data_IF_208300637506
#
_entry.id   IF_208300637506
#
_cell.length_a   1.000
_cell.length_b   1.000
_cell.length_c   1.000
_cell.angle_alpha   90.00
_cell.angle_beta   90.00
_cell.angle_gamma   90.00
#
_symmetry.space_group_name_H-M   'P 1'
#
loop_
_entity.id
_entity.type
_entity.pdbx_description
1 polymer ?
#
# COMPACT_ATOMS: atom_id res chain seq x y z
N UNK A 1 -14.29 -2.09 -22.89
CA UNK A 1 -15.09 -2.95 -23.31
C UNK A 1 -15.77 -3.72 -21.23
N UNK A 2 -16.80 -4.51 -21.63
CA UNK A 2 -17.65 -5.51 -19.96
C UNK A 2 -17.01 -6.35 -19.68
N UNK A 3 -15.83 -5.88 -19.03
CA UNK A 3 -15.18 -6.99 -18.00
C UNK A 3 -16.31 -7.13 -16.74
N UNK A 4 -17.26 -8.84 -17.25
CA UNK A 4 -17.96 -9.21 -16.01
C UNK A 4 -16.82 -10.48 -15.11
N UNK A 5 -17.08 -10.92 -14.05
CA UNK A 5 -17.01 -11.37 -13.33
C UNK A 5 -16.70 -12.73 -13.36
N UNK A 6 -15.62 -13.41 -13.89
CA UNK A 6 -16.13 -14.96 -14.38
C UNK A 6 -16.68 -15.86 -12.98
N UNK A 7 -18.00 -16.93 -13.34
CA UNK A 7 -19.09 -16.82 -12.13
C UNK A 7 -18.13 -17.57 -10.95
N UNK A 8 -17.25 -17.48 -10.45
CA UNK A 8 -16.62 -17.70 -8.89
C UNK A 8 -15.15 -17.08 -8.69
N UNK A 9 -15.06 -16.18 -9.16
CA UNK A 9 -14.05 -15.28 -9.11
C UNK A 9 -14.60 -14.88 -7.40
N UNK A 10 -13.72 -14.60 -6.70
CA UNK A 10 -13.87 -12.81 -5.62
C UNK A 10 -13.30 -11.93 -6.12
N UNK A 11 -13.59 -10.43 -5.91
CA UNK A 11 -13.40 -9.16 -6.45
C UNK A 11 -12.11 -9.17 -6.66
N UNK A 12 -11.11 -9.64 -5.39
CA UNK A 12 -9.56 -9.72 -5.66
C UNK A 12 -8.86 -10.46 -7.03
N UNK A 13 -9.91 -11.56 -6.88
CA UNK A 13 -8.90 -12.57 -8.39
C UNK A 13 -9.63 -11.67 -9.78
N UNK A 14 -10.77 -11.51 -9.53
CA UNK A 14 -10.83 -10.57 -10.40
C UNK A 14 -10.38 -9.59 -11.09
N UNK A 15 -9.96 -8.49 -10.09
CA UNK A 15 -9.14 -6.94 -10.60
C UNK A 15 -7.28 -7.79 -10.68
N UNK A 16 -6.84 -8.99 -10.23
CA UNK A 16 -5.70 -9.48 -10.71
C UNK A 16 -6.08 -10.09 -12.17
N UNK A 17 -6.44 -10.82 -12.72
CA UNK A 17 -7.00 -11.01 -13.70
C UNK A 17 -7.09 -9.91 -15.16
N UNK A 18 -7.84 -8.81 -14.30
CA UNK A 18 -8.31 -7.32 -15.92
C UNK A 18 -6.72 -7.06 -15.42
N UNK A 19 -6.43 -6.40 -14.58
CA UNK A 19 -4.69 -6.38 -14.76
C UNK A 19 -3.95 -6.85 -14.95
N UNK A 20 -4.05 -8.22 -15.27
CA UNK A 20 -2.49 -8.58 -16.15
C UNK A 20 -3.29 -9.13 -17.30
N UNK A 21 -4.67 -9.51 -17.57
CA UNK A 21 -5.55 -9.10 -19.20
C UNK A 21 -4.61 -8.15 -19.70
N UNK A 22 -4.39 -6.59 -19.34
CA UNK A 22 -4.15 -5.57 -19.27
C UNK A 22 -2.47 -5.48 -19.74
N UNK A 23 -2.20 -5.47 -18.95
CA UNK A 23 -0.67 -6.07 -19.00
C UNK A 23 -0.59 -6.81 -20.30
N UNK A 24 -0.93 -8.04 -20.53
CA UNK A 24 -0.64 -8.93 -21.53
C UNK A 24 -0.91 -8.01 -22.74
N UNK A 25 -2.01 -7.31 -22.84
CA UNK A 25 -2.53 -6.79 -24.22
C UNK A 25 -1.64 -5.54 -24.40
N UNK A 26 -1.03 -4.79 -23.25
CA UNK A 26 0.14 -3.78 -23.79
C UNK A 26 1.32 -4.24 -24.22
N UNK A 27 1.72 -4.98 -23.29
CA UNK A 27 2.85 -6.15 -24.26
C UNK A 27 2.61 -6.09 -25.45
N UNK A 28 1.77 -6.91 -25.96
CA UNK A 28 1.46 -6.95 -27.73
C UNK A 28 1.79 -6.10 -28.26
N UNK A 29 0.94 -4.45 -27.56
CA UNK A 29 1.04 -3.25 -28.51
C UNK A 29 2.93 -2.44 -28.58
N UNK A 30 3.97 -3.32 -27.97
CA UNK A 30 4.89 -2.61 -27.67
C UNK A 30 5.15 -2.04 -26.17
N UNK A 31 4.45 -2.56 -25.42
CA UNK A 31 4.72 -1.87 -23.77
C UNK A 31 5.72 -2.24 -23.39
N UNK A 32 6.81 -2.05 -23.16
CA UNK A 32 8.32 -3.11 -22.57
C UNK A 32 8.89 -1.98 -22.08
N UNK A 33 10.23 -2.43 -21.71
CA UNK A 33 10.79 -1.66 -21.08
C UNK A 33 10.79 -1.64 -18.79
N UNK A 34 11.89 -1.99 -18.39
CA UNK A 34 11.78 -1.68 -17.33
C UNK A 34 12.45 -0.25 -16.96
N UNK A 35 11.77 0.58 -15.81
CA UNK A 35 10.81 0.75 -15.63
C UNK A 35 9.50 0.86 -16.35
N UNK A 36 8.58 0.34 -15.98
CA UNK A 36 7.37 0.50 -17.23
C UNK A 36 6.74 1.50 -17.44
N UNK A 37 6.33 2.39 -18.62
CA UNK A 37 5.83 3.72 -18.36
C UNK A 37 4.07 3.30 -18.63
N UNK A 38 4.00 4.68 -17.66
CA UNK A 38 2.92 3.94 -17.04
C UNK A 38 1.60 5.11 -17.62
N UNK A 39 2.12 6.40 -18.74
CA UNK A 39 1.27 6.69 -19.69
C UNK A 39 1.35 6.26 -21.02
N UNK A 40 2.42 5.29 -20.86
CA UNK A 40 2.18 4.77 -22.53
C UNK A 40 0.50 4.01 -21.93
N UNK A 41 0.86 3.11 -20.72
CA UNK A 41 -0.56 2.13 -20.47
C UNK A 41 -1.30 2.67 -20.46
N UNK A 42 -1.59 3.82 -20.21
CA UNK A 42 -2.67 4.87 -19.93
C UNK A 42 -3.19 5.05 -21.64
N UNK A 43 -2.50 5.40 -22.06
CA UNK A 43 -2.43 5.81 -23.72
C UNK A 43 -3.12 4.51 -24.77
N UNK A 44 -2.70 2.89 -24.21
CA UNK A 44 -2.95 2.19 -25.14
C UNK A 44 -4.51 1.65 -24.45
N UNK A 45 -4.91 2.33 -23.53
CA UNK A 45 -6.21 2.16 -22.67
C UNK A 45 -7.42 3.23 -23.18
N UNK A 46 -6.68 4.23 -24.34
CA UNK A 46 -7.27 5.38 -24.67
C UNK A 46 -7.78 6.46 -23.80
N UNK A 47 -6.65 6.77 -22.58
CA UNK A 47 -6.58 7.54 -21.61
C UNK A 47 -5.96 8.71 -21.64
N UNK A 48 -5.87 9.47 -21.56
CA UNK A 48 -5.25 11.00 -21.36
C UNK A 48 -4.61 11.17 -20.25
N UNK A 49 -3.70 11.35 -20.12
CA UNK A 49 -2.41 11.76 -18.91
C UNK A 49 -2.15 12.84 -18.79
N UNK A 50 -2.84 13.81 -17.99
CA UNK A 50 -2.16 14.96 -17.92
C UNK A 50 -2.10 15.42 -16.36
N UNK A 51 -0.67 16.87 -16.14
CA UNK A 51 -0.38 17.10 -15.16
C UNK A 51 -1.83 18.13 -15.07
N UNK A 52 -2.13 18.18 -13.91
CA UNK A 52 -3.78 19.02 -13.12
C UNK A 52 -3.09 20.53 -13.25
N UNK A 53 -4.06 21.76 -13.30
CA UNK A 53 -4.27 22.54 -13.47
C UNK A 53 -4.45 23.19 -12.17
N UNK A 54 -3.32 23.27 -11.16
CA UNK A 54 -3.87 23.74 -10.08
C UNK A 54 -4.09 22.25 -8.65
N UNK A 55 -4.13 22.93 -7.39
CA UNK A 55 -4.36 21.81 -6.20
C UNK A 55 -5.77 21.20 -6.66
N UNK A 56 -5.42 19.66 -6.72
CA UNK A 56 -6.37 18.77 -6.58
C UNK A 56 -6.81 17.96 -5.80
N UNK A 57 -6.08 18.71 -4.80
CA UNK A 57 -6.23 17.61 -3.37
C UNK A 57 -5.86 16.11 -3.02
N UNK A 58 -5.23 15.65 -3.55
CA UNK A 58 -5.20 13.85 -4.01
C UNK A 58 -3.98 14.15 -5.11
N UNK A 59 -3.39 12.66 -4.94
CA UNK A 59 -2.09 12.52 -5.76
C UNK A 59 -2.24 12.64 -7.36
N UNK A 60 -3.69 11.90 -7.47
CA UNK A 60 -4.32 11.84 -9.00
C UNK A 60 -6.10 11.76 -9.34
N UNK A 61 -6.60 12.01 -10.15
CA UNK A 61 -8.29 11.20 -10.38
C UNK A 61 -8.53 11.30 -11.65
N UNK A 62 -9.40 10.39 -11.55
CA UNK A 62 -9.76 9.85 -12.88
C UNK A 62 -11.31 11.22 -13.34
N UNK A 63 -11.03 11.34 -14.47
CA UNK A 63 -12.29 12.08 -14.79
C UNK A 63 -13.06 11.58 -16.06
N UNK A 64 -14.45 11.66 -16.05
CA UNK A 64 -15.17 11.70 -17.30
C UNK A 64 -15.03 12.54 -18.29
N UNK A 65 -14.65 12.45 -19.24
CA UNK A 65 -14.73 13.31 -20.76
C UNK A 65 -16.13 13.25 -21.49
N UNK A 66 -16.64 14.31 -22.54
CA UNK A 66 -17.53 13.83 -23.47
C UNK A 66 -17.30 12.96 -24.16
N UNK A 67 -18.24 12.21 -24.54
CA UNK A 67 -18.03 10.85 -25.59
C UNK A 67 -17.60 9.75 -25.48
N UNK A 68 -17.75 9.36 -24.23
CA UNK A 68 -16.65 8.44 -22.66
C UNK A 68 -15.13 7.82 -23.24
N UNK A 69 -14.96 9.15 -23.11
CA UNK A 69 -13.15 9.37 -22.67
C UNK A 69 -13.01 9.37 -21.52
N UNK A 70 -12.16 8.94 -21.14
CA UNK A 70 -11.14 9.27 -19.74
C UNK A 70 -10.12 9.95 -19.93
N UNK A 71 -10.17 11.13 -18.69
CA UNK A 71 -8.29 11.46 -18.57
C UNK A 71 -8.26 11.37 -17.14
N UNK A 72 -6.77 11.03 -16.66
CA UNK A 72 -6.21 10.98 -15.32
C UNK A 72 -5.72 12.69 -15.72
N UNK A 73 -5.57 13.10 -14.15
CA UNK A 73 -4.57 14.24 -14.05
C UNK A 73 -3.93 13.94 -12.74
N UNK A 74 -2.53 14.31 -12.35
CA UNK A 74 -1.78 14.13 -11.82
C UNK A 74 -1.64 15.21 -10.69
N UNK A 75 -1.41 15.13 -9.24
CA UNK A 75 -0.49 16.50 -8.82
C UNK A 75 1.09 16.34 -9.45
N UNK A 76 1.43 17.67 -10.02
CA UNK A 76 3.22 17.95 -10.68
C UNK A 76 3.88 17.91 -9.50
N UNK A 77 3.34 18.20 -8.48
CA UNK A 77 4.52 18.04 -7.10
C UNK A 77 4.65 16.78 -6.70
N UNK A 78 3.98 15.98 -6.95
CA UNK A 78 3.78 14.37 -5.94
C UNK A 78 5.31 14.06 -6.56
N UNK A 79 6.03 12.85 -5.51
CA UNK A 79 7.03 12.39 -5.66
C UNK A 79 7.13 11.36 -7.01
N UNK A 80 7.86 11.03 -7.85
CA UNK A 80 7.67 10.14 -9.14
C UNK A 80 7.17 8.73 -8.88
N UNK A 81 7.58 8.38 -7.68
CA UNK A 81 6.85 6.82 -7.60
C UNK A 81 5.47 6.98 -6.74
N UNK A 82 5.36 7.53 -6.20
CA UNK A 82 3.77 8.02 -5.79
C UNK A 82 2.84 8.23 -6.88
N UNK A 83 3.58 9.63 -7.74
CA UNK A 83 2.66 9.47 -9.20
C UNK A 83 2.25 8.77 -9.97
N UNK A 84 3.48 7.62 -10.19
CA UNK A 84 3.33 6.29 -10.78
C UNK A 84 2.02 5.61 -10.44
N UNK A 85 2.35 5.54 -9.23
CA UNK A 85 1.51 4.84 -8.51
C UNK A 85 -0.03 5.21 -8.42
N UNK A 86 -0.13 6.16 -8.68
CA UNK A 86 -1.44 6.73 -8.74
C UNK A 86 -2.07 7.01 -9.86
N UNK A 87 -1.25 7.17 -10.97
CA UNK A 87 -1.72 6.81 -12.18
C UNK A 87 -2.35 5.59 -12.65
N UNK A 88 -1.21 4.52 -11.94
CA UNK A 88 -1.96 2.99 -12.45
C UNK A 88 -3.35 2.74 -11.21
N UNK A 89 -3.38 2.96 -10.20
CA UNK A 89 -4.91 3.54 -9.47
C UNK A 89 -6.16 3.84 -10.32
N UNK A 90 -5.89 5.12 -10.58
CA UNK A 90 -6.59 5.89 -11.88
C UNK A 90 -6.91 4.79 -13.01
N UNK A 91 -6.15 4.05 -13.46
CA UNK A 91 -6.11 2.59 -14.33
C UNK A 91 -7.00 2.08 -13.93
N UNK A 92 -6.47 1.61 -12.57
CA UNK A 92 -7.51 0.45 -11.88
C UNK A 92 -9.33 1.06 -12.04
N UNK A 93 -9.26 1.95 -11.65
CA UNK A 93 -10.89 2.81 -11.56
C UNK A 93 -11.43 2.03 -12.71
N UNK A 94 -10.69 2.16 -13.86
CA UNK A 94 -11.49 1.54 -15.14
C UNK A 94 -12.07 0.31 -15.13
N UNK A 95 -11.72 -0.77 -14.18
CA UNK A 95 -12.18 -2.02 -14.49
C UNK A 95 -13.78 -2.15 -13.65
N UNK A 96 -13.93 -0.91 -13.05
CA UNK A 96 -15.19 -0.80 -12.66
C UNK A 96 -16.29 -0.63 -13.86
N UNK A 97 -17.63 -0.81 -14.12
CA UNK A 97 -18.78 -0.01 -15.35
C UNK A 97 -18.80 1.35 -14.89
N UNK A 98 -18.48 1.70 -13.60
CA UNK A 98 -18.96 3.24 -13.08
C UNK A 98 -18.38 4.13 -13.55
N UNK A 99 -17.07 3.60 -13.76
CA UNK A 99 -15.86 5.21 -14.24
C UNK A 99 -16.21 6.32 -15.13
N UNK A 100 -17.08 5.86 -15.91
CA UNK A 100 -18.11 6.66 -16.93
C UNK A 100 -18.93 7.52 -15.96
N UNK A 101 -18.88 7.59 -15.07
CA UNK A 101 -20.59 7.95 -14.29
C UNK A 101 -20.10 9.33 -13.15
N UNK A 102 -18.81 9.32 -12.41
CA UNK A 102 -19.01 9.72 -11.79
C UNK A 102 -17.30 9.93 -11.64
N UNK A 103 -16.79 11.08 -11.25
CA UNK A 103 -15.31 11.61 -10.54
C UNK A 103 -14.75 11.03 -9.72
N UNK A 104 -14.09 9.79 -9.56
CA UNK A 104 -13.25 9.74 -8.83
C UNK A 104 -11.99 10.30 -8.38
N UNK A 105 -12.01 10.34 -6.84
CA UNK A 105 -10.88 10.63 -6.32
C UNK A 105 -11.06 10.30 -4.83
N UNK A 106 -9.93 9.67 -4.34
CA UNK A 106 -9.82 9.38 -2.75
C UNK A 106 -10.12 10.55 -2.08
N UNK A 107 -11.32 10.19 -1.52
CA UNK A 107 -11.93 11.42 -0.37
C UNK A 107 -11.56 11.35 0.94
N UNK A 108 -10.68 12.52 1.16
CA UNK A 108 -10.28 12.95 2.58
C UNK A 108 -11.34 13.68 2.88
N UNK A 109 -11.44 13.18 4.61
CA UNK A 109 -12.42 13.58 5.13
C UNK A 109 -14.43 13.49 5.17
N UNK A 110 -14.56 12.01 4.29
CA UNK A 110 -15.64 11.80 4.03
C UNK A 110 -16.02 10.95 4.93
N UNK A 111 -17.20 10.89 5.45
CA UNK A 111 -17.89 9.49 6.28
C UNK A 111 -17.49 8.13 6.19
N UNK A 112 -16.61 7.11 6.58
CA UNK A 112 -16.14 6.09 6.45
C UNK A 112 -17.18 4.96 5.70
N UNK A 113 -16.99 4.42 4.86
CA UNK A 113 -18.37 3.89 3.38
C UNK A 113 -17.29 2.77 3.24
N UNK A 114 -18.04 1.66 3.84
CA UNK A 114 -17.26 0.53 3.84
C UNK A 114 -16.90 -0.10 2.33
N UNK A 115 -17.97 0.05 1.19
CA UNK A 115 -18.12 -0.04 -0.16
C UNK A 115 -16.84 0.77 -0.71
N UNK A 116 -16.59 1.78 -0.38
CA UNK A 116 -15.80 2.56 -1.29
C UNK A 116 -14.58 2.09 -0.85
N UNK A 117 -14.31 1.96 0.64
CA UNK A 117 -12.95 1.05 1.10
C UNK A 117 -12.51 0.29 0.53
N UNK A 118 -13.49 -0.43 0.59
CA UNK A 118 -13.77 -2.43 -0.37
C UNK A 118 -13.08 -1.76 -1.74
N UNK A 119 -13.50 -0.78 -2.68
CA UNK A 119 -12.98 -0.62 -3.94
C UNK A 119 -11.73 0.53 -3.86
N UNK A 120 -11.41 1.12 -3.13
CA UNK A 120 -9.85 1.79 -3.13
C UNK A 120 -9.12 0.37 -2.77
N UNK A 121 -9.60 -0.61 -1.96
CA UNK A 121 -8.16 -1.13 -1.66
C UNK A 121 -8.19 -2.37 -3.03
N UNK A 122 -9.54 -2.62 -3.36
CA UNK A 122 -9.22 -3.22 -5.19
C UNK A 122 -8.35 -2.48 -6.29
N UNK A 123 -8.39 -1.33 -6.31
CA UNK A 123 -7.81 -0.51 -6.96
C UNK A 123 -6.56 -0.20 -6.52
N UNK A 124 -6.05 -0.39 -4.84
CA UNK A 124 -4.65 -0.51 -4.85
C UNK A 124 -3.99 -1.51 -5.01
N UNK A 125 -4.91 -3.08 -5.07
CA UNK A 125 -4.07 -4.12 -5.77
C UNK A 125 -4.58 -4.52 -7.27
N UNK A 126 -4.59 -3.65 -8.22
CA UNK A 126 -5.12 -3.43 -9.12
C UNK A 126 -3.99 -2.40 -9.49
N UNK A 127 -3.50 -1.40 -9.07
CA UNK A 127 -2.49 -0.37 -9.56
C UNK A 127 -1.31 -1.13 -9.41
N UNK A 128 -1.30 -2.24 -8.35
CA UNK A 128 -0.02 -2.62 -7.75
C UNK A 128 0.24 -3.90 -8.87
N UNK A 129 -0.48 -4.85 -9.26
CA UNK A 129 -0.42 -5.36 -11.14
C UNK A 129 0.14 -5.09 -11.80
N UNK A 130 -0.21 -3.54 -12.29
CA UNK A 130 0.00 -3.18 -13.20
C UNK A 130 1.13 -2.65 -12.96
N UNK A 131 2.06 -1.57 -12.02
CA UNK A 131 3.31 -0.80 -11.85
C UNK A 131 4.22 -2.00 -11.50
N UNK A 132 3.90 -3.05 -11.22
CA UNK A 132 5.07 -4.29 -10.45
C UNK A 132 4.57 -5.84 -11.17
N UNK A 133 3.91 -5.83 -12.70
CA UNK A 133 3.58 -6.80 -13.57
C UNK A 133 4.31 -7.83 -12.89
N UNK A 134 3.38 -8.98 -12.86
CA UNK A 134 4.16 -10.63 -11.93
C UNK A 134 4.88 -11.08 -12.30
N UNK A 135 5.01 -11.52 -13.95
CA UNK A 135 6.33 -11.71 -14.32
C UNK A 135 7.37 -11.43 -14.21
N UNK A 136 7.35 -9.86 -14.62
CA UNK A 136 9.07 -9.29 -14.48
C UNK A 136 9.29 -9.29 -13.10
N UNK A 137 8.25 -8.99 -12.14
CA UNK A 137 8.64 -8.70 -10.56
C UNK A 137 9.32 -10.55 -10.03
N UNK A 138 8.66 -11.42 -10.49
CA UNK A 138 9.13 -12.61 -9.56
C UNK A 138 10.48 -12.83 -10.58
N UNK A 139 10.54 -12.64 -11.80
CA UNK A 139 12.21 -12.62 -12.41
C UNK A 139 12.99 -11.89 -11.79
N UNK A 140 12.53 -10.99 -11.38
CA UNK A 140 14.05 -9.56 -10.84
C UNK A 140 14.10 -9.73 -9.72
N UNK A 141 12.86 -10.71 -8.76
CA UNK A 141 12.86 -11.03 -7.06
C UNK A 141 13.58 -12.60 -7.25
N UNK A 142 14.03 -13.17 -8.44
CA UNK A 142 14.69 -14.76 -8.21
C UNK A 142 15.63 -14.98 -6.98
N UNK A 143 15.58 -16.06 -6.38
CA UNK A 143 16.21 -16.12 -5.57
C UNK A 143 16.48 -14.86 -4.22
N UNK A 144 15.35 -14.00 -4.15
CA UNK A 144 15.61 -12.89 -2.96
C UNK A 144 14.11 -13.39 -2.04
N UNK A 145 13.87 -13.44 -0.77
CA UNK A 145 12.81 -13.51 -0.17
C UNK A 145 12.66 -11.57 0.64
N UNK A 146 11.24 -11.68 1.09
CA UNK A 146 10.83 -10.77 1.49
C UNK A 146 12.26 -10.07 2.58
N UNK A 147 12.31 -8.63 2.79
CA UNK A 147 13.21 -7.94 3.27
C UNK A 147 13.16 -6.66 2.70
N UNK A 148 13.73 -5.65 3.51
CA UNK A 148 13.57 -4.26 3.25
C UNK A 148 14.80 -3.97 2.03
N UNK A 149 15.95 -4.47 2.39
CA UNK A 149 16.83 -4.06 1.11
C UNK A 149 16.48 -4.87 -0.14
N UNK A 150 15.66 -6.23 -0.74
CA UNK A 150 14.98 -6.47 -1.85
C UNK A 150 14.21 -5.67 -2.14
N UNK A 151 13.47 -5.10 -1.41
CA UNK A 151 12.31 -4.12 -1.83
C UNK A 151 12.80 -2.96 -2.42
N UNK A 152 13.95 -2.25 -1.59
CA UNK A 152 14.47 -1.10 -2.03
C UNK A 152 15.23 -1.54 -3.49
N UNK A 153 16.12 -2.66 -3.32
CA UNK A 153 16.81 -2.89 -4.90
C UNK A 153 15.90 -3.18 -6.25
N UNK A 154 14.27 -3.68 -5.76
CA UNK A 154 13.01 -4.23 -6.84
C UNK A 154 12.56 -2.65 -6.70
N UNK A 155 11.83 -1.88 -6.00
CA UNK A 155 11.66 -0.58 -6.13
C UNK A 155 12.90 0.79 -7.24
N UNK A 156 13.82 0.26 -7.24
CA UNK A 156 14.94 0.53 -7.93
C UNK A 156 14.77 0.57 -9.45
N UNK A 157 14.24 -0.69 -10.02
CA UNK A 157 13.64 -1.70 -11.35
C UNK A 157 12.84 -1.14 -11.63
N UNK A 158 11.89 -1.23 -10.88
CA UNK A 158 10.43 -0.30 -11.01
C UNK A 158 10.01 0.55 -11.06
N UNK A 159 10.77 1.39 -10.64
CA UNK A 159 10.51 2.85 -10.36
C UNK A 159 9.43 3.42 -9.52
N UNK A 160 9.27 2.34 -7.67
CA UNK A 160 8.09 2.61 -7.53
C UNK A 160 9.00 2.25 -6.02
N UNK A 161 7.67 2.42 -4.95
CA UNK A 161 8.27 2.59 -3.46
C UNK A 161 9.05 1.49 -3.12
N UNK A 162 9.34 1.75 -1.50
CA UNK A 162 10.20 0.66 -1.24
C UNK A 162 8.80 -0.19 -0.66
N UNK A 163 7.72 0.69 -0.23
CA UNK A 163 6.25 0.12 0.44
C UNK A 163 5.37 -0.54 -0.59
N UNK A 164 5.63 -0.38 -1.65
CA UNK A 164 4.91 -1.01 -2.87
C UNK A 164 5.65 -2.17 -3.35
N UNK A 165 7.13 -2.19 -3.29
CA UNK A 165 7.87 -3.03 -3.60
C UNK A 165 7.91 -4.25 -2.48
N UNK A 166 7.72 -3.75 -1.29
CA UNK A 166 7.84 -4.88 -0.04
C UNK A 166 6.67 -5.63 -0.03
N UNK A 167 5.42 -4.71 -0.29
CA UNK A 167 3.61 -5.19 0.03
C UNK A 167 4.05 -6.55 -1.46
N UNK A 168 4.79 -6.04 -2.49
CA UNK A 168 4.45 -6.95 -3.75
C UNK A 168 5.30 -8.40 -3.28
N UNK A 169 6.39 -8.22 -2.84
CA UNK A 169 7.17 -9.29 -2.41
C UNK A 169 6.37 -10.10 -1.36
N UNK A 170 5.92 -9.71 -0.19
CA UNK A 170 4.97 -10.72 0.80
C UNK A 170 3.84 -11.08 -0.03
N UNK A 171 3.13 -10.64 -0.70
CA UNK A 171 1.64 -10.99 -1.25
C UNK A 171 2.20 -12.23 -2.34
N UNK A 172 3.40 -11.99 -2.99
CA UNK A 172 3.61 -13.34 -3.70
C UNK A 172 4.58 -13.89 -3.07
N UNK A 173 4.73 -14.12 -1.92
CA UNK A 173 5.51 -14.83 -1.22
C UNK A 173 5.29 -16.38 -0.82
N UNK A 174 5.96 -17.43 -0.92
CA UNK A 174 5.42 -18.65 -0.66
C UNK A 174 5.88 -18.56 1.45
N UNK A 175 7.13 -17.95 1.71
CA UNK A 175 7.46 -17.96 2.96
C UNK A 175 6.53 -16.91 4.15
N UNK A 176 6.35 -17.70 5.11
CA UNK A 176 5.66 -17.18 6.19
C UNK A 176 5.81 -15.35 6.42
N UNK A 177 5.70 -14.48 6.06
CA UNK A 177 5.95 -13.07 6.43
C UNK A 177 4.68 -12.49 6.62
N UNK A 178 4.50 -11.28 7.15
CA UNK A 178 3.67 -10.08 7.64
C UNK A 178 4.28 -8.65 7.19
N UNK A 179 3.78 -7.98 7.05
CA UNK A 179 3.43 -6.61 7.04
C UNK A 179 3.05 -6.05 7.76
N UNK A 180 3.35 -4.94 8.90
CA UNK A 180 2.47 -4.37 9.95
C UNK A 180 2.69 -2.89 9.62
N UNK A 181 1.60 -1.85 9.67
CA UNK A 181 1.82 -1.05 9.58
C UNK A 181 1.29 -0.35 11.62
N UNK A 182 2.35 0.14 11.92
CA UNK A 182 2.56 0.59 13.16
C UNK A 182 2.57 2.55 13.66
N UNK A 183 1.77 2.76 14.32
CA UNK A 183 2.10 3.81 14.79
C UNK A 183 2.34 4.40 16.65
N UNK A 184 2.77 5.40 16.82
CA UNK A 184 3.29 5.76 18.22
C UNK A 184 1.96 6.25 18.59
N UNK A 185 0.80 5.67 19.33
CA UNK A 185 -0.40 6.25 20.02
C UNK A 185 -0.82 5.89 21.59
N UNK A 186 -2.10 6.33 22.00
CA UNK A 186 -2.19 5.73 23.19
C UNK A 186 -3.89 4.55 23.08
N UNK A 187 -3.82 3.76 23.83
CA UNK A 187 -5.09 3.41 23.39
C UNK A 187 -6.29 3.94 23.23
N UNK A 188 -7.36 3.60 22.50
CA UNK A 188 -8.40 4.51 22.04
C UNK A 188 -9.33 4.74 23.43
N UNK A 189 -9.09 3.84 24.98
CA UNK A 189 -9.65 4.26 25.99
C UNK A 189 -8.90 5.33 26.65
N UNK A 190 -7.47 5.18 26.40
CA UNK A 190 -6.73 6.67 26.79
C UNK A 190 -6.83 7.74 26.21
N UNK A 191 -7.27 7.79 24.97
CA UNK A 191 -7.48 8.73 24.21
C UNK A 191 -8.62 9.40 24.53
N UNK A 192 -9.84 8.71 25.03
CA UNK A 192 -11.22 9.26 25.65
C UNK A 192 -11.11 9.75 26.86
N UNK A 193 -10.12 8.94 27.77
CA UNK A 193 -9.64 9.53 29.02
C UNK A 193 -8.70 10.95 29.48
N UNK A 194 -8.28 11.48 28.27
CA UNK A 194 -7.35 12.31 27.82
C UNK A 194 -8.42 14.28 27.58
N UNK A 195 -9.43 13.91 28.55
CA UNK A 195 -9.84 14.73 29.37
C UNK A 195 -9.28 15.73 30.62
N UNK A 196 -9.29 17.11 30.72
CA UNK A 196 -8.88 17.72 31.69
C UNK A 196 -8.75 16.94 33.30
N UNK A 197 -9.25 16.21 33.65
CA UNK A 197 -9.75 15.50 35.07
C UNK A 197 -9.03 14.69 35.56
N UNK A 198 -7.85 14.41 35.06
CA UNK A 198 -7.05 13.59 36.24
C UNK A 198 -4.99 14.28 36.18
N UNK A 199 -5.26 15.59 36.81
CA UNK A 199 -4.16 16.46 37.60
C UNK A 199 -3.86 15.76 39.12
N UNK A 200 -3.53 14.76 39.41
CA UNK A 200 -2.82 13.98 40.29
C UNK A 200 -1.56 14.17 41.26
N UNK A 201 -0.80 14.83 40.08
CA UNK A 201 0.71 14.67 39.98
C UNK A 201 1.68 13.69 39.83
N UNK A 202 0.62 13.06 38.74
CA UNK A 202 0.79 11.60 38.45
C UNK A 202 1.61 11.67 36.88
N UNK A 203 2.33 11.20 36.25
CA UNK A 203 2.52 11.10 34.53
C UNK A 203 1.33 10.51 34.04
N UNK A 204 0.71 10.87 33.21
CA UNK A 204 -0.20 10.04 32.03
C UNK A 204 0.24 9.17 31.50
N UNK A 205 -0.65 8.28 30.94
CA UNK A 205 -0.23 7.30 30.16
C UNK A 205 0.72 7.80 28.76
N UNK A 206 1.65 6.86 28.59
CA UNK A 206 2.70 6.92 27.88
C UNK A 206 2.32 6.43 26.23
N UNK A 207 2.31 6.97 25.14
CA UNK A 207 1.94 6.45 23.73
C UNK A 207 3.15 5.03 23.39
N UNK A 208 2.70 4.39 22.98
CA UNK A 208 3.35 3.38 22.55
C UNK A 208 2.93 2.88 21.07
N UNK A 209 3.69 1.92 20.66
CA UNK A 209 3.92 1.39 19.06
C UNK A 209 2.83 0.98 19.09
N UNK A 210 1.82 0.81 18.01
CA UNK A 210 0.52 0.11 18.38
C UNK A 210 0.29 -0.64 16.61
N UNK A 211 -0.61 -1.62 16.71
CA UNK A 211 -0.65 -1.99 15.42
C UNK A 211 -2.05 -1.17 14.63
N UNK A 212 -1.82 -0.52 13.30
CA UNK A 212 -2.88 -0.24 12.84
C UNK A 212 -3.76 -0.92 11.76
N UNK A 213 -3.02 -1.80 11.02
CA UNK A 213 -3.47 -3.13 9.89
C UNK A 213 -2.09 -3.80 10.15
N UNK A 214 -2.36 -4.40 9.07
CA UNK A 214 -1.67 -5.83 8.25
C UNK A 214 -1.77 -6.34 6.91
N UNK A 215 -1.11 -6.83 5.98
CA UNK A 215 -1.06 -7.27 5.04
C UNK A 215 0.26 -8.84 5.00
N UNK A 216 -0.81 -10.23 5.11
CA UNK A 216 -0.15 -11.17 5.26
C UNK A 216 0.25 -11.86 3.94
N UNK A 217 1.32 -12.65 4.24
CA UNK A 217 1.56 -13.58 2.99
C UNK A 217 0.39 -14.76 3.18
N UNK A 218 0.85 -15.42 2.09
CA UNK A 218 -0.45 -16.24 2.33
C UNK A 218 -0.08 -17.29 2.82
N UNK A 219 0.94 -18.14 3.39
CA UNK A 219 1.19 -18.46 4.34
C UNK A 219 1.07 -18.35 6.14
N UNK A 220 1.43 -17.10 6.26
CA UNK A 220 1.36 -16.74 7.66
C UNK A 220 0.26 -16.85 8.40
N UNK A 221 0.18 -17.27 9.15
CA UNK A 221 -0.58 -18.42 10.38
C UNK A 221 -0.68 -17.47 11.81
N UNK A 222 0.77 -16.14 11.47
CA UNK A 222 0.48 -15.22 12.99
C UNK A 222 -0.85 -14.32 13.07
N UNK A 223 -1.13 -13.54 13.96
CA UNK A 223 -2.09 -12.20 13.98
C UNK A 223 -1.90 -11.59 15.08
N UNK A 224 -1.44 -10.02 15.27
CA UNK A 224 -1.75 -9.25 16.09
C UNK A 224 -2.63 -7.79 15.75
N UNK A 225 -3.63 -8.32 16.60
CA UNK A 225 -4.91 -7.44 16.48
C UNK A 225 -4.24 -5.72 16.38
N UNK A 226 -5.61 -5.11 15.63
CA UNK A 226 -5.55 -3.36 15.70
C UNK A 226 -5.38 -2.90 16.85
N UNK A 227 -4.61 -1.99 17.14
CA UNK A 227 -3.87 -1.06 18.74
C UNK A 227 -3.62 -2.19 19.48
N UNK A 228 -2.98 -3.24 19.45
CA UNK A 228 -2.13 -4.27 20.35
C UNK A 228 -0.53 -3.76 20.57
N UNK A 229 -0.32 -3.52 21.51
CA UNK A 229 1.36 -2.54 21.50
C UNK A 229 2.51 -3.88 21.57
N UNK A 230 3.46 -3.49 20.63
CA UNK A 230 4.83 -4.00 19.90
C UNK A 230 5.40 -3.64 21.70
N UNK A 231 6.13 -4.94 22.23
CA UNK A 231 6.80 -5.19 23.28
C UNK A 231 8.19 -4.10 23.15
N UNK A 232 8.25 -2.91 24.44
CA UNK A 232 8.81 -1.84 24.80
C UNK A 232 10.25 -2.25 24.28
N UNK A 233 10.84 -2.91 24.81
CA UNK A 233 12.50 -3.95 24.21
C UNK A 233 12.37 -4.00 22.73
N UNK A 234 11.15 -3.44 21.98
CA UNK A 234 11.71 -3.42 20.49
C UNK A 234 12.61 -3.08 19.38
N UNK A 235 13.74 -3.39 19.20
CA UNK A 235 14.44 -2.41 18.15
C UNK A 235 13.61 -1.22 17.37
N UNK A 236 12.55 -1.63 17.11
CA UNK A 236 11.46 -0.48 16.10
C UNK A 236 11.23 0.91 17.00
N UNK A 237 11.62 1.12 18.51
CA UNK A 237 11.64 2.12 18.84
C UNK A 237 12.50 2.98 18.12
N UNK A 238 14.08 2.66 18.11
CA UNK A 238 15.08 3.01 17.48
C UNK A 238 14.79 3.80 16.23
N UNK A 239 13.69 3.39 15.24
CA UNK A 239 13.63 3.68 14.02
C UNK A 239 12.39 5.05 14.50
N UNK A 240 11.79 5.05 15.21
CA UNK A 240 11.22 6.26 16.00
C UNK A 240 12.05 7.28 16.55
N UNK A 241 13.02 7.12 17.26
CA UNK A 241 13.79 7.76 17.61
C UNK A 241 15.06 8.60 16.52
N UNK A 242 14.43 8.44 15.43
CA UNK A 242 15.52 8.73 13.83
C UNK A 242 16.91 7.73 14.36
N UNK A 243 17.07 6.75 14.91
CA UNK A 243 18.32 5.78 14.73
C UNK A 243 17.98 5.00 13.65
N UNK A 244 19.17 3.74 13.28
CA UNK A 244 19.04 3.35 12.28
C UNK A 244 18.94 2.42 12.67
N UNK A 245 17.68 1.26 12.50
CA UNK A 245 17.73 0.09 12.50
C UNK A 245 17.60 -0.94 11.37
N UNK A 246 18.50 -2.04 11.27
CA UNK A 246 18.57 -2.84 9.93
C UNK A 246 17.45 -4.37 10.15
N UNK A 247 17.63 -4.52 11.07
CA UNK A 247 16.68 -5.76 11.61
C UNK A 247 17.19 -6.06 12.52
N UNK A 248 16.60 -7.32 13.10
CA UNK A 248 16.77 -7.93 14.59
C UNK A 248 15.48 -9.11 14.33
N UNK A 249 16.87 -10.07 15.70
CA UNK A 249 15.95 -11.22 16.07
C UNK A 249 15.12 -10.96 17.52
N UNK A 250 14.08 -11.10 17.35
CA UNK A 250 12.88 -10.44 18.67
C UNK A 250 12.28 -11.58 19.37
N UNK A 251 11.95 -11.75 20.71
CA UNK A 251 10.89 -13.06 21.83
C UNK A 251 9.70 -12.37 21.11
N UNK A 252 8.62 -12.06 20.17
CA UNK A 252 7.41 -11.85 20.48
C UNK A 252 6.49 -12.98 20.90
N UNK A 253 7.01 -13.74 22.17
CA UNK A 253 6.03 -14.45 22.54
C UNK A 253 4.82 -14.14 23.39
N UNK A 254 5.13 -12.76 23.90
CA UNK A 254 3.59 -12.50 24.20
C UNK A 254 3.04 -11.82 23.54
N UNK A 255 2.91 -11.66 22.12
CA UNK A 255 2.18 -11.18 20.83
C UNK A 255 1.88 -13.25 20.42
N UNK A 256 2.07 -13.93 21.25
CA UNK A 256 2.11 -15.54 20.33
C UNK A 256 2.90 -16.21 18.85
N UNK A 257 3.47 -14.75 18.66
CA UNK A 257 4.71 -15.01 17.69
C UNK A 257 5.79 -16.14 17.59
N UNK A 258 6.60 -16.16 19.11
CA UNK A 258 7.29 -16.58 19.47
C UNK A 258 8.78 -15.90 19.27
N UNK A 259 9.85 -16.51 18.36
CA UNK A 259 10.72 -16.22 17.82
C UNK A 259 10.65 -15.78 16.58
N UNK A 260 10.78 -14.20 16.57
CA UNK A 260 10.70 -13.85 14.93
C UNK A 260 11.69 -12.81 14.62
N UNK A 261 12.40 -12.50 13.24
CA UNK A 261 12.94 -11.44 12.40
C UNK A 261 11.94 -10.58 12.06
N UNK A 262 12.32 -9.01 12.67
CA UNK A 262 12.17 -8.00 12.04
C UNK A 262 12.93 -6.84 11.42
N UNK A 263 12.13 -6.33 10.42
CA UNK A 263 12.53 -5.23 9.36
C UNK A 263 12.05 -4.12 9.51
N UNK A 264 12.28 -2.87 9.58
CA UNK A 264 11.39 -1.77 9.79
C UNK A 264 11.83 -0.32 8.92
N UNK A 265 11.29 0.49 8.51
CA UNK A 265 11.42 1.56 7.99
C UNK A 265 10.16 3.23 8.91
N UNK A 266 10.32 3.99 8.82
CA UNK A 266 9.26 5.26 8.95
C UNK A 266 8.37 4.98 7.54
N UNK A 267 7.34 5.17 8.01
CA UNK A 267 6.09 5.03 6.34
C UNK A 267 6.07 6.41 6.48
N UNK A 268 5.34 6.84 5.07
CA UNK A 268 5.39 8.22 4.75
C UNK A 268 3.72 8.21 4.51
N UNK A 269 3.08 7.32 5.08
CA UNK A 269 1.76 7.24 5.09
C UNK A 269 0.38 7.36 5.98
N UNK A 270 1.26 7.22 7.25
CA UNK A 270 0.92 8.56 8.30
C UNK A 270 0.82 9.94 7.88
N UNK A 271 -0.87 10.87 8.27
CA UNK A 271 -0.94 12.00 8.23
C UNK A 271 -0.05 12.15 8.80
N UNK A 272 0.31 13.72 8.99
CA UNK A 272 1.50 14.50 9.09
C UNK A 272 1.81 14.97 10.19
N UNK A 273 1.07 14.32 11.82
CA UNK A 273 1.53 14.61 12.74
C UNK A 273 1.66 13.34 13.50
N UNK A 274 1.50 12.15 13.10
CA UNK A 274 2.34 11.02 13.74
C UNK A 274 3.17 9.89 13.02
N UNK A 275 4.21 9.97 13.92
CA UNK A 275 5.28 8.84 13.12
C UNK A 275 4.97 7.89 13.14
N UNK A 276 4.50 6.89 11.50
CA UNK A 276 4.00 5.55 11.40
C UNK A 276 5.80 4.89 11.06
N UNK A 277 5.71 3.38 11.16
CA UNK A 277 6.22 2.72 10.95
C UNK A 277 5.89 1.57 9.90
N UNK A 278 6.20 1.14 8.60
CA UNK A 278 5.95 -0.09 8.28
C UNK A 278 6.73 -1.06 8.49
N UNK A 279 6.41 -2.33 8.70
CA UNK A 279 7.19 -3.30 9.76
C UNK A 279 7.15 -4.67 8.71
N UNK A 280 8.39 -5.55 8.62
CA UNK A 280 8.38 -6.29 7.99
C UNK A 280 8.84 -7.75 9.08
N UNK A 281 7.71 -8.54 9.68
CA UNK A 281 8.08 -9.73 10.36
C UNK A 281 7.93 -11.18 9.82
N UNK A 282 8.67 -11.98 9.92
CA UNK A 282 9.26 -13.10 9.34
C UNK A 282 8.98 -14.29 10.97
N UNK A 283 8.71 -15.59 10.92
CA UNK A 283 8.82 -16.50 11.88
C UNK A 283 10.32 -16.93 11.93
N UNK A 284 11.36 -17.24 12.68
CA UNK A 284 12.48 -18.30 13.03
C UNK A 284 12.68 -19.02 13.74
#
# INVERSE_FOLDING_TARGET
>A
MKHRAAGNETPPETIRRLAREMVAGAKSQGWEGLPFDVEILAGLQGIDVKPADGDIKAEARLMPLPDQRLEIEYAPEALETRRRFSICHEIAHTFFPDCFTQIQHRRKGAPFDPVHAELEQLCHLGASELLLPVEEFLENAAGRGPGMRAAEELGQVFNASVEASLRRLVDLSEDACCLYWLSERLKPKEERQEGPEFDFGLPGPKPKLRVDYHVPSQSWKGFIPKHKSIPDESGLYKILKGEGFEGAQENWGALNLGRVHVEGMVSIHAGEDVPALMVLIKPT
#
